data_IF_721789218331
#
_entry.id   IF_721789218331
#
_cell.length_a   1.000
_cell.length_b   1.000
_cell.length_c   1.000
_cell.angle_alpha   90.00
_cell.angle_beta   90.00
_cell.angle_gamma   90.00
#
_symmetry.space_group_name_H-M   'P 1'
#
loop_
_entity.id
_entity.type
_entity.pdbx_description
1 polymer ?
#
# COMPACT_ATOMS: atom_id res chain seq x y z
N UNK A 1 -7.47 4.16 -14.28
CA UNK A 1 -7.75 4.05 -13.00
C UNK A 1 -6.89 2.90 -12.61
N UNK A 2 -7.18 2.56 -11.07
CA UNK A 2 -6.18 2.27 -10.06
C UNK A 2 -6.22 0.87 -10.10
N UNK A 3 -5.68 -0.27 -10.40
CA UNK A 3 -5.71 -1.99 -10.04
C UNK A 3 -5.84 -2.54 -9.06
N UNK A 4 -5.28 -1.65 -7.94
CA UNK A 4 -4.21 -2.39 -6.98
C UNK A 4 -2.78 -1.74 -6.65
N UNK A 5 -2.10 -2.14 -6.00
CA UNK A 5 -0.42 -1.73 -5.57
C UNK A 5 0.64 -2.68 -5.31
N UNK A 6 1.69 -2.13 -5.18
CA UNK A 6 2.75 -3.51 -4.50
C UNK A 6 3.73 -2.75 -3.75
N UNK A 7 4.31 -3.26 -2.77
CA UNK A 7 4.68 -2.64 -2.02
C UNK A 7 6.23 -3.41 -0.93
N UNK A 8 7.14 -3.03 -1.98
CA UNK A 8 8.18 -4.17 -0.68
C UNK A 8 9.10 -3.62 -0.21
N UNK A 9 9.51 -4.00 0.90
CA UNK A 9 10.42 -3.10 1.80
C UNK A 9 10.15 -2.16 2.91
N UNK A 10 8.86 -2.35 3.36
CA UNK A 10 7.55 -1.90 4.56
C UNK A 10 8.01 -1.96 5.35
N UNK A 11 8.54 -3.55 6.15
CA UNK A 11 9.26 -3.83 7.16
C UNK A 11 10.97 -4.94 7.64
N UNK A 12 11.20 -3.95 6.76
CA UNK A 12 13.30 -3.83 7.23
C UNK A 12 13.33 -4.23 8.17
N UNK A 13 13.63 -5.52 8.62
CA UNK A 13 13.94 -5.73 9.84
C UNK A 13 15.66 -5.37 10.18
N UNK A 14 16.19 -4.79 9.12
CA UNK A 14 17.61 -3.95 9.78
C UNK A 14 17.23 -2.43 9.28
N UNK A 15 16.16 -1.70 9.09
CA UNK A 15 15.64 -0.27 8.98
C UNK A 15 16.74 0.25 10.06
N UNK A 16 17.24 1.59 9.17
CA UNK A 16 18.31 2.42 9.79
C UNK A 16 17.67 3.66 10.92
N UNK A 17 18.30 3.92 11.84
CA UNK A 17 17.21 4.96 12.65
C UNK A 17 16.39 5.92 11.69
N UNK A 18 15.13 6.07 11.91
CA UNK A 18 14.27 6.98 11.44
C UNK A 18 13.54 6.63 9.99
N UNK A 19 14.74 5.04 9.29
CA UNK A 19 13.29 4.61 8.80
C UNK A 19 12.21 3.60 8.91
N UNK A 20 12.40 3.17 10.18
CA UNK A 20 11.33 2.56 10.87
C UNK A 20 9.88 3.04 11.18
N UNK A 21 9.98 4.92 11.26
CA UNK A 21 9.10 5.56 11.06
C UNK A 21 8.65 5.58 9.49
N UNK A 22 8.95 5.83 8.90
CA UNK A 22 8.97 5.67 7.32
C UNK A 22 7.94 4.49 6.99
N UNK A 23 8.53 2.92 7.25
CA UNK A 23 8.37 1.76 7.14
C UNK A 23 6.44 1.74 7.67
N UNK A 24 6.65 2.10 9.22
CA UNK A 24 5.54 2.07 9.85
C UNK A 24 4.36 3.38 9.43
N UNK A 25 4.43 4.35 8.49
CA UNK A 25 4.41 4.66 7.99
C UNK A 25 3.29 4.57 6.73
N UNK A 26 4.01 3.63 5.82
CA UNK A 26 3.63 2.75 4.68
C UNK A 26 2.79 2.19 5.21
N UNK A 27 2.97 1.20 6.16
CA UNK A 27 2.39 0.18 5.88
C UNK A 27 0.88 0.09 6.62
N UNK A 28 0.87 1.10 7.33
CA UNK A 28 -0.45 1.92 7.77
C UNK A 28 -1.23 2.33 6.73
N UNK A 29 -0.73 2.81 5.88
CA UNK A 29 -1.53 3.32 4.49
C UNK A 29 -1.61 1.92 3.92
N UNK A 30 -0.74 1.01 3.55
CA UNK A 30 -1.48 -0.03 2.60
C UNK A 30 -2.01 -1.01 3.37
N UNK A 31 -1.47 -1.42 4.60
CA UNK A 31 -2.82 -2.77 5.43
C UNK A 31 -4.08 -1.79 5.73
N UNK A 32 -4.20 -0.64 5.77
CA UNK A 32 -5.76 0.31 5.75
C UNK A 32 -6.47 0.35 4.72
N UNK A 33 -5.67 0.30 3.94
CA UNK A 33 -6.45 0.53 2.11
C UNK A 33 -6.78 -0.72 2.07
N UNK A 34 -6.07 -1.95 2.02
CA UNK A 34 -6.50 -3.95 1.98
C UNK A 34 -7.75 -3.94 3.07
N UNK A 35 -7.74 -3.71 4.68
CA UNK A 35 -8.48 -3.42 5.73
C UNK A 35 -10.23 -2.97 4.89
N UNK A 36 -9.69 -1.72 4.51
CA UNK A 36 -10.49 -0.84 3.93
C UNK A 36 -11.84 -1.19 2.75
N UNK A 37 -10.93 -1.94 1.89
CA UNK A 37 -11.28 -2.71 0.43
C UNK A 37 -12.51 -3.65 1.17
N UNK A 38 -11.63 -4.90 2.13
CA UNK A 38 -12.52 -5.86 1.77
C UNK A 38 -13.65 -5.74 2.97
N UNK A 39 -13.34 -4.66 4.64
CA UNK A 39 -13.64 -5.01 5.57
C UNK A 39 -15.20 -3.76 5.33
N UNK A 40 -15.03 -2.68 4.60
CA UNK A 40 -15.79 -1.66 4.55
C UNK A 40 -16.52 -1.49 2.85
N UNK A 41 -16.00 -2.34 2.09
CA UNK A 41 -16.76 -2.48 0.52
C UNK A 41 -16.92 -3.81 0.36
N UNK A 42 -17.04 -4.77 1.10
CA UNK A 42 -16.96 -6.14 1.29
C UNK A 42 -16.09 -6.73 0.16
N UNK A 43 -15.37 -6.58 -0.07
CA UNK A 43 -14.75 -7.04 -1.21
C UNK A 43 -13.80 -7.81 -1.42
N UNK A 44 -13.75 -9.25 -2.02
CA UNK A 44 -12.78 -10.04 -2.10
C UNK A 44 -11.07 -9.21 -2.83
N UNK A 45 -10.46 -9.03 -2.07
CA UNK A 45 -8.72 -8.88 -3.10
C UNK A 45 -8.13 -9.83 -2.96
N UNK A 46 -7.57 -9.68 -3.91
CA UNK A 46 -6.38 -10.82 -4.36
C UNK A 46 -4.83 -10.26 -3.88
N UNK A 47 -4.19 -11.09 -2.65
CA UNK A 47 -3.21 -10.67 -2.19
C UNK A 47 -2.36 -11.62 -2.11
N UNK A 48 -0.97 -11.18 -2.05
CA UNK A 48 0.12 -11.98 -2.25
C UNK A 48 1.11 -11.03 -0.93
N UNK A 49 1.92 -11.55 -0.43
CA UNK A 49 2.51 -11.49 0.51
C UNK A 49 3.66 -12.23 1.21
N UNK A 50 4.59 -11.73 1.60
CA UNK A 50 5.91 -12.60 2.81
C UNK A 50 6.39 -11.65 3.67
N UNK A 51 6.24 -11.84 5.11
CA UNK A 51 7.00 -10.78 5.72
C UNK A 51 8.38 -11.59 6.38
N UNK A 52 8.43 -12.79 6.21
CA UNK A 52 9.75 -13.05 6.39
C UNK A 52 11.23 -12.39 5.39
N UNK A 53 10.69 -11.54 4.54
CA UNK A 53 12.15 -10.74 3.57
C UNK A 53 11.57 -9.63 3.21
N UNK A 54 12.21 -8.43 4.18
CA UNK A 54 11.93 -6.90 3.98
C UNK A 54 10.17 -6.36 3.96
N UNK A 55 9.66 -7.33 4.06
CA UNK A 55 8.19 -6.81 3.63
C UNK A 55 7.32 -6.82 2.24
N UNK A 56 6.73 -7.88 1.95
CA UNK A 56 6.19 -8.09 0.49
C UNK A 56 4.60 -7.92 0.57
N UNK A 57 3.95 -6.90 -0.15
CA UNK A 57 2.62 -6.73 -0.08
C UNK A 57 2.29 -6.24 -1.40
N UNK A 58 1.57 -7.39 -2.10
CA UNK A 58 0.72 -6.98 -3.36
C UNK A 58 -0.89 -6.91 -3.10
N UNK A 59 -1.35 -6.13 -3.27
CA UNK A 59 -3.02 -6.18 -3.60
C UNK A 59 -3.40 -5.72 -4.84
N UNK A 60 -4.17 -6.26 -5.16
CA UNK A 60 -5.04 -6.80 -6.40
C UNK A 60 -6.38 -6.78 -6.77
N UNK A 61 -7.74 -6.13 -7.72
CA UNK A 61 -8.88 -6.50 -6.84
C UNK A 61 -9.24 -7.17 -8.86
N UNK A 62 -10.50 -7.82 -8.07
CA UNK A 62 -11.32 -8.72 -9.65
C UNK A 62 -11.95 -6.96 -10.47
N UNK A 63 -11.43 -7.29 -12.35
CA UNK A 63 -11.97 -6.18 -12.69
C UNK A 63 -13.25 -5.48 -13.02
N UNK A 64 -14.41 -6.34 -12.32
CA UNK A 64 -15.81 -5.75 -11.96
C UNK A 64 -15.51 -4.97 -11.06
N UNK A 65 -14.48 -4.88 -10.11
CA UNK A 65 -14.68 -4.03 -9.02
C UNK A 65 -13.70 -2.78 -9.05
N UNK A 66 -12.96 -2.83 -10.28
CA UNK A 66 -12.66 -1.45 -10.74
C UNK A 66 -13.10 -0.01 -10.85
N UNK A 67 -14.37 -0.35 -11.34
CA UNK A 67 -15.47 0.85 -11.90
C UNK A 67 -15.71 1.15 -10.90
N UNK A 68 -15.49 0.55 -9.17
CA UNK A 68 -16.58 1.83 -8.16
C UNK A 68 -15.68 2.33 -7.71
N UNK A 69 -16.58 3.23 -7.73
CA UNK A 69 -16.07 4.93 -7.57
C UNK A 69 -15.33 5.03 -5.69
N UNK A 70 -16.00 4.03 -4.61
CA UNK A 70 -15.39 4.05 -3.78
C UNK A 70 -13.99 3.47 -3.42
N UNK A 71 -14.11 2.16 -4.69
CA UNK A 71 -12.57 1.53 -5.22
C UNK A 71 -11.61 2.37 -5.56
N UNK A 72 -11.82 3.12 -6.33
CA UNK A 72 -11.22 4.20 -6.76
C UNK A 72 -11.02 5.66 -5.53
N UNK A 73 -11.67 5.87 -4.93
CA UNK A 73 -11.60 6.42 -3.67
C UNK A 73 -10.63 6.05 -2.69
N UNK A 74 -10.78 4.99 -2.42
CA UNK A 74 -9.73 4.31 -1.58
C UNK A 74 -8.31 3.91 -2.07
N UNK A 75 -8.14 3.86 -2.87
CA UNK A 75 -6.67 3.48 -4.07
C UNK A 75 -5.80 4.53 -4.35
N UNK A 76 -6.93 5.64 -4.61
CA UNK A 76 -6.31 7.38 -4.88
C UNK A 76 -5.90 7.68 -3.89
N UNK A 77 -6.74 7.47 -2.56
CA UNK A 77 -6.31 8.20 -1.06
C UNK A 77 -4.95 7.19 -0.86
N UNK A 78 -4.71 6.16 -1.12
CA UNK A 78 -3.55 5.57 -1.05
C UNK A 78 -2.26 6.28 -1.57
N UNK A 79 -2.76 5.84 -2.95
CA UNK A 79 -1.82 6.79 -3.57
C UNK A 79 -1.25 8.42 -3.18
N UNK A 80 -1.98 9.02 -3.26
CA UNK A 80 -1.85 10.34 -2.58
C UNK A 80 -1.08 10.41 -1.23
N UNK A 81 -1.62 9.30 -0.04
CA UNK A 81 -0.73 8.94 1.17
C UNK A 81 0.96 8.67 1.04
N UNK A 82 1.13 8.00 -0.21
CA UNK A 82 2.21 7.37 -0.37
C UNK A 82 3.00 8.27 -1.05
N UNK A 83 2.67 9.24 -1.98
CA UNK A 83 3.14 10.12 -2.63
C UNK A 83 3.89 11.43 -2.09
N UNK A 84 3.27 11.45 -0.79
CA UNK A 84 3.09 12.61 0.01
C UNK A 84 4.34 11.89 0.91
N UNK A 85 4.35 11.13 1.36
CA UNK A 85 5.61 10.66 2.06
C UNK A 85 6.41 10.38 1.46
N UNK A 86 6.77 9.79 -0.19
CA UNK A 86 7.94 10.02 -0.60
C UNK A 86 8.35 11.17 -1.14
N UNK A 87 7.94 12.02 -1.15
CA UNK A 87 7.49 13.50 -1.25
C UNK A 87 8.85 14.48 -0.37
N UNK A 88 8.40 13.86 0.89
CA UNK A 88 9.08 14.65 2.37
C UNK A 88 10.25 13.72 2.61
N UNK A 89 10.52 12.06 2.25
CA UNK A 89 11.70 11.28 2.20
C UNK A 89 12.09 10.57 0.89
N UNK A 90 12.43 11.10 0.09
CA UNK A 90 12.92 10.63 -0.88
C UNK A 90 13.45 9.66 -1.57
N UNK A 91 15.07 9.24 -0.47
CA UNK A 91 15.73 8.45 -0.14
C UNK A 91 15.20 7.11 0.41
N UNK A 92 14.33 7.12 1.14
CA UNK A 92 13.62 5.76 1.98
C UNK A 92 12.78 5.57 0.85
N UNK A 93 12.33 5.89 0.07
CA UNK A 93 10.49 5.60 -0.42
C UNK A 93 10.52 6.19 -2.00
N UNK A 94 10.29 4.86 -2.44
CA UNK A 94 10.56 5.14 -4.28
C UNK A 94 9.06 4.85 -4.47
N UNK A 95 8.59 5.30 -5.98
CA UNK A 95 7.40 5.29 -6.31
C UNK A 95 7.87 4.47 -7.57
N UNK A 96 6.91 3.35 -8.28
CA UNK A 96 7.15 3.23 -9.48
C UNK A 96 5.89 3.08 -10.01
N UNK A 97 5.55 3.15 -11.56
CA UNK A 97 3.98 3.11 -11.89
C UNK A 97 4.27 2.02 -13.52
#
# INVERSE_FOLDING_TARGET
MLAGYELSGHADPNAVEGQDIICAATSVLAINTLNSLEQLLKLMVITEGEEENDGYLYVTLEIKDLQRPEVQLLLASFELGIKEIAKNYPDYLKIVK
#
